data_IF_147621189620
#
_entry.id   IF_147621189620
#
_cell.length_a   1.000
_cell.length_b   1.000
_cell.length_c   1.000
_cell.angle_alpha   90.00
_cell.angle_beta   90.00
_cell.angle_gamma   90.00
#
_symmetry.space_group_name_H-M   'P 1'
#
loop_
_entity.id
_entity.type
_entity.pdbx_description
1 polymer ?
#
# COMPACT_ATOMS: atom_id res chain seq x y z
N UNK A 1 -25.32 41.10 -46.84
CA UNK A 1 -24.96 39.57 -46.72
C UNK A 1 -24.25 39.82 -45.22
N UNK A 2 -24.37 39.09 -44.42
CA UNK A 2 -23.54 38.86 -42.97
C UNK A 2 -22.46 37.97 -42.99
N UNK A 3 -21.10 38.35 -43.51
CA UNK A 3 -19.89 38.05 -43.58
C UNK A 3 -19.76 38.12 -41.57
N UNK A 4 -19.49 37.19 -41.09
CA UNK A 4 -18.42 37.30 -39.77
C UNK A 4 -18.74 37.18 -38.34
N UNK A 5 -19.15 35.21 -38.10
CA UNK A 5 -19.28 35.23 -37.03
C UNK A 5 -18.16 33.93 -36.55
N UNK A 6 -17.29 33.10 -37.76
CA UNK A 6 -16.12 32.57 -37.34
C UNK A 6 -14.47 32.42 -38.13
N UNK A 7 -15.08 33.55 -38.98
CA UNK A 7 -13.56 33.62 -39.27
C UNK A 7 -12.46 34.53 -39.38
N UNK A 8 -11.45 33.61 -39.14
CA UNK A 8 -10.03 33.88 -38.25
C UNK A 8 -9.08 34.61 -39.13
N UNK A 9 -8.35 35.19 -38.56
CA UNK A 9 -6.41 35.99 -39.31
C UNK A 9 -6.03 34.97 -40.24
N UNK A 10 -6.25 33.67 -39.88
CA UNK A 10 -5.19 32.40 -40.30
C UNK A 10 -6.59 32.01 -41.62
N UNK A 11 -8.15 32.05 -41.34
CA UNK A 11 -8.30 31.77 -42.57
C UNK A 11 -8.38 32.50 -43.53
N UNK A 12 -8.23 34.04 -43.20
CA UNK A 12 -8.10 34.91 -44.67
C UNK A 12 -6.63 34.63 -44.98
N UNK A 13 -6.18 34.67 -44.14
CA UNK A 13 -4.72 34.66 -45.00
C UNK A 13 -4.43 33.46 -45.86
N UNK A 14 -5.13 31.90 -45.98
CA UNK A 14 -5.38 30.93 -46.60
C UNK A 14 -5.97 31.26 -47.95
N UNK A 15 -7.41 32.15 -47.77
CA UNK A 15 -8.28 32.57 -48.62
C UNK A 15 -7.22 33.36 -49.76
N UNK A 16 -6.87 34.65 -48.84
CA UNK A 16 -6.02 35.31 -50.09
C UNK A 16 -4.70 34.71 -51.00
N UNK A 17 -3.93 33.70 -50.38
CA UNK A 17 -2.62 32.60 -50.97
C UNK A 17 -3.27 31.98 -52.17
N UNK A 18 -4.52 31.46 -51.54
CA UNK A 18 -5.27 30.32 -52.63
C UNK A 18 -5.61 31.60 -53.66
N UNK A 19 -6.26 32.73 -53.68
CA UNK A 19 -6.71 33.69 -54.89
C UNK A 19 -5.50 34.07 -55.50
N UNK A 20 -4.23 33.72 -55.28
CA UNK A 20 -2.91 34.34 -55.19
C UNK A 20 -2.41 36.25 -55.11
N UNK A 21 -3.17 36.41 -54.04
CA UNK A 21 -2.77 37.81 -53.32
C UNK A 21 -2.03 37.64 -52.55
N UNK A 22 -1.04 38.85 -52.24
CA UNK A 22 0.52 39.17 -52.26
C UNK A 22 -0.49 39.15 -50.17
N UNK A 23 0.48 38.25 -49.12
CA UNK A 23 -0.21 38.34 -47.66
C UNK A 23 0.93 38.29 -47.16
N UNK A 24 0.92 39.07 -46.30
CA UNK A 24 2.00 39.81 -45.32
C UNK A 24 1.47 39.09 -43.92
N UNK A 25 2.45 38.66 -42.88
CA UNK A 25 2.11 38.39 -41.69
C UNK A 25 1.91 38.87 -40.41
N UNK A 26 2.05 40.46 -40.85
CA UNK A 26 1.71 41.82 -39.69
C UNK A 26 0.21 42.20 -39.96
N UNK A 27 -0.24 42.19 -41.25
CA UNK A 27 -1.33 42.55 -41.32
C UNK A 27 -2.68 42.53 -40.59
N UNK A 28 -3.27 43.10 -40.23
CA UNK A 28 -4.16 43.30 -39.43
C UNK A 28 -5.88 42.21 -40.24
N UNK A 29 -6.35 41.99 -39.41
CA UNK A 29 -7.51 41.04 -40.15
C UNK A 29 -8.71 41.95 -40.85
N UNK A 30 -8.68 43.31 -40.57
CA UNK A 30 -9.04 44.77 -41.30
C UNK A 30 -8.43 44.52 -42.74
N UNK A 31 -7.41 44.71 -42.30
CA UNK A 31 -6.57 44.96 -44.23
C UNK A 31 -6.50 43.73 -44.66
N UNK A 32 -6.50 42.38 -44.58
CA UNK A 32 -6.70 41.25 -45.12
C UNK A 32 -8.31 41.48 -45.75
N UNK A 33 -9.18 41.74 -44.93
CA UNK A 33 -10.67 41.78 -45.71
C UNK A 33 -10.53 42.96 -46.49
N UNK A 34 -10.05 43.66 -46.00
CA UNK A 34 -10.12 44.95 -47.26
C UNK A 34 -9.38 44.38 -48.53
N UNK A 35 -8.54 43.95 -48.91
CA UNK A 35 -7.51 43.27 -49.83
C UNK A 35 -8.11 42.15 -50.49
N UNK A 36 -8.83 41.41 -49.80
CA UNK A 36 -9.65 40.52 -50.34
C UNK A 36 -11.48 40.88 -50.79
N UNK A 37 -11.83 41.53 -50.25
CA UNK A 37 -13.04 42.61 -50.76
C UNK A 37 -12.41 43.26 -52.20
N UNK A 38 -11.13 43.77 -52.46
CA UNK A 38 -10.80 44.49 -53.92
C UNK A 38 -10.13 43.60 -54.39
N UNK A 39 -9.59 42.63 -54.38
CA UNK A 39 -8.73 41.37 -55.33
C UNK A 39 -10.32 41.32 -56.54
N UNK A 40 -9.42 40.91 -57.68
CA UNK A 40 -10.21 40.47 -58.64
C UNK A 40 -11.22 39.62 -59.00
N UNK A 41 -10.74 38.27 -58.22
CA UNK A 41 -11.57 37.12 -58.01
C UNK A 41 -12.83 37.10 -57.09
N UNK A 42 -12.61 38.24 -56.21
CA UNK A 42 -13.51 38.52 -55.77
C UNK A 42 -14.69 39.71 -55.99
N UNK A 43 -14.09 40.24 -56.74
CA UNK A 43 -15.04 41.42 -57.42
C UNK A 43 -15.75 40.60 -58.95
N UNK A 44 -14.97 39.72 -59.45
CA UNK A 44 -15.70 38.73 -60.57
C UNK A 44 -16.25 37.74 -60.31
N UNK A 45 -15.86 36.55 -58.93
CA UNK A 45 -16.91 36.11 -58.40
C UNK A 45 -16.68 35.69 -57.13
N UNK A 46 -17.73 36.58 -56.79
CA UNK A 46 -17.80 36.43 -55.06
C UNK A 46 -18.11 34.93 -54.03
N UNK A 47 -19.14 34.09 -55.17
CA UNK A 47 -19.35 32.84 -54.24
C UNK A 47 -18.57 31.95 -54.29
N UNK A 48 -17.64 32.18 -55.41
CA UNK A 48 -16.24 31.17 -55.61
C UNK A 48 -15.04 31.16 -54.06
N UNK A 49 -15.27 32.71 -53.63
CA UNK A 49 -14.27 33.42 -52.95
C UNK A 49 -15.35 32.69 -51.46
N UNK A 50 -16.63 32.95 -51.44
CA UNK A 50 -17.29 32.63 -49.53
C UNK A 50 -17.22 30.63 -49.48
N UNK A 51 -17.36 30.37 -51.02
CA UNK A 51 -16.45 28.74 -50.87
C UNK A 51 -15.23 28.46 -50.38
N UNK A 52 -14.13 29.27 -50.64
CA UNK A 52 -12.83 29.11 -49.93
C UNK A 52 -12.72 29.87 -48.43
N UNK A 53 -13.65 30.52 -48.59
CA UNK A 53 -13.55 30.99 -46.79
C UNK A 53 -14.17 29.72 -45.88
N UNK A 54 -15.42 29.05 -46.76
CA UNK A 54 -15.82 28.45 -45.60
C UNK A 54 -15.15 26.85 -45.49
N UNK A 55 -14.79 26.06 -46.63
CA UNK A 55 -13.67 25.83 -46.76
C UNK A 55 -12.21 25.47 -45.57
N UNK A 56 -11.97 26.71 -45.70
CA UNK A 56 -10.82 27.06 -44.81
C UNK A 56 -11.43 27.46 -42.93
N UNK A 57 -12.56 27.80 -43.02
CA UNK A 57 -13.27 27.62 -41.42
C UNK A 57 -13.16 26.26 -41.28
N UNK A 58 -13.87 25.14 -42.29
CA UNK A 58 -14.26 23.74 -41.91
C UNK A 58 -12.71 22.92 -41.58
N UNK A 59 -11.79 23.04 -42.44
CA UNK A 59 -10.60 22.88 -42.41
C UNK A 59 -10.20 23.00 -41.20
N UNK A 60 -10.02 24.24 -40.74
CA UNK A 60 -9.88 24.40 -39.13
C UNK A 60 -10.59 23.58 -38.08
N UNK A 61 -11.61 23.65 -38.27
CA UNK A 61 -12.93 23.19 -37.62
C UNK A 61 -12.36 21.26 -37.22
N UNK A 62 -12.38 20.65 -38.68
CA UNK A 62 -12.29 19.72 -38.57
C UNK A 62 -10.54 19.21 -37.76
N UNK A 63 -9.79 20.09 -38.42
CA UNK A 63 -8.27 19.70 -37.78
C UNK A 63 -8.06 19.60 -36.15
N UNK A 64 -9.17 20.89 -35.44
CA UNK A 64 -9.15 20.87 -33.98
C UNK A 64 -9.93 20.02 -33.55
N UNK A 65 -11.07 19.43 -33.91
CA UNK A 65 -11.87 18.21 -33.56
C UNK A 65 -11.19 17.10 -33.30
N UNK A 66 -10.35 16.60 -34.79
CA UNK A 66 -9.05 15.73 -34.09
C UNK A 66 -8.17 15.70 -33.44
N UNK A 67 -7.68 16.45 -33.23
CA UNK A 67 -6.78 17.12 -32.27
C UNK A 67 -7.29 16.70 -30.65
N UNK A 68 -8.05 16.96 -30.57
CA UNK A 68 -9.52 17.26 -29.40
C UNK A 68 -9.54 15.64 -29.28
N UNK A 69 -9.89 14.65 -30.35
CA UNK A 69 -10.34 13.07 -30.40
C UNK A 69 -8.91 12.68 -29.87
N UNK A 70 -7.41 12.89 -30.62
CA UNK A 70 -6.28 12.81 -30.27
C UNK A 70 -5.75 12.66 -28.70
N UNK A 71 -6.25 14.16 -28.18
CA UNK A 71 -5.69 14.29 -26.95
C UNK A 71 -6.70 13.11 -25.59
N UNK A 72 -7.92 13.33 -26.25
CA UNK A 72 -8.83 12.35 -25.34
C UNK A 72 -8.51 10.74 -25.34
N UNK A 73 -8.12 10.22 -26.65
CA UNK A 73 -7.76 8.72 -26.19
C UNK A 73 -6.25 9.02 -25.57
N UNK A 74 -5.10 9.99 -25.82
CA UNK A 74 -4.09 9.66 -24.82
C UNK A 74 -4.70 9.81 -23.25
N UNK A 75 -5.73 10.86 -23.07
CA UNK A 75 -5.98 10.62 -21.72
C UNK A 75 -6.93 9.45 -21.03
N UNK A 76 -7.36 8.91 -21.70
CA UNK A 76 -7.86 7.50 -21.36
C UNK A 76 -6.84 6.62 -21.14
N UNK A 77 -5.98 6.21 -21.70
CA UNK A 77 -4.70 5.54 -21.88
C UNK A 77 -4.18 5.69 -20.71
N UNK A 78 -3.62 7.20 -20.14
CA UNK A 78 -2.79 7.27 -19.51
C UNK A 78 -3.40 7.08 -18.11
N UNK A 79 -5.14 7.46 -18.18
CA UNK A 79 -6.22 6.92 -17.07
C UNK A 79 -5.66 5.52 -16.82
N UNK A 80 -5.78 4.37 -17.77
CA UNK A 80 -5.90 3.22 -17.91
C UNK A 80 -4.35 2.96 -16.98
N UNK A 81 -3.31 3.53 -17.71
CA UNK A 81 -2.16 2.85 -17.24
C UNK A 81 -1.85 3.18 -15.58
N UNK A 82 -2.39 4.82 -15.04
CA UNK A 82 -2.36 4.65 -13.70
C UNK A 82 -2.96 3.90 -12.85
N UNK A 83 -4.19 3.50 -12.73
CA UNK A 83 -5.23 2.10 -12.85
C UNK A 83 -4.49 0.84 -12.49
N UNK A 84 -3.95 0.47 -13.57
CA UNK A 84 -3.30 -0.16 -13.66
C UNK A 84 -1.68 -0.54 -12.11
N UNK A 85 -1.08 0.62 -12.61
CA UNK A 85 0.29 0.58 -11.22
C UNK A 85 -0.41 1.31 -10.08
N UNK A 86 -1.53 1.39 -9.74
CA UNK A 86 -2.26 1.92 -8.71
C UNK A 86 -2.58 0.21 -8.20
N UNK A 87 -2.88 -0.50 -9.10
CA UNK A 87 -3.29 -1.97 -8.29
C UNK A 87 -2.37 -2.56 -7.78
N UNK A 88 -1.12 -2.75 -9.12
CA UNK A 88 0.12 -3.20 -8.65
C UNK A 88 0.72 -2.99 -7.81
N UNK A 89 0.99 -1.50 -7.15
CA UNK A 89 1.45 -1.03 -5.77
C UNK A 89 0.53 -1.43 -5.07
N UNK A 90 -0.82 -1.55 -4.86
CA UNK A 90 -1.62 -1.80 -3.40
C UNK A 90 -1.48 -2.89 -3.38
N UNK A 91 -0.90 -4.43 -4.31
CA UNK A 91 -0.76 -5.51 -4.02
C UNK A 91 0.57 -5.84 -3.73
N UNK A 92 1.33 -4.83 -4.13
CA UNK A 92 2.74 -5.45 -3.78
C UNK A 92 2.83 -4.89 -1.94
N UNK A 93 2.01 -3.54 -1.50
CA UNK A 93 2.12 -3.39 -0.27
C UNK A 93 1.09 -4.32 0.92
N UNK A 94 0.28 -4.99 0.39
CA UNK A 94 -0.27 -6.07 0.66
C UNK A 94 0.47 -7.43 0.83
N UNK A 95 1.19 -8.09 0.07
CA UNK A 95 2.00 -8.66 0.09
C UNK A 95 3.30 -8.48 1.55
N UNK A 96 3.80 -6.83 1.09
CA UNK A 96 4.88 -6.83 2.33
C UNK A 96 4.54 -6.41 3.54
N UNK A 97 3.08 -6.25 3.94
CA UNK A 97 2.25 -6.69 5.10
C UNK A 97 2.08 -7.82 5.79
N UNK A 98 1.75 -8.63 5.08
CA UNK A 98 1.79 -9.72 5.49
C UNK A 98 3.19 -10.90 5.42
N UNK A 99 4.18 -10.49 4.84
CA UNK A 99 5.37 -10.61 5.12
C UNK A 99 6.38 -10.21 6.90
N UNK A 100 5.83 -8.62 6.88
CA UNK A 100 6.30 -7.88 8.14
C UNK A 100 5.40 -8.62 9.20
N UNK A 101 3.88 -8.96 9.27
CA UNK A 101 3.32 -9.91 9.93
C UNK A 101 4.10 -11.42 10.96
N UNK A 102 4.37 -11.70 9.49
CA UNK A 102 5.12 -13.32 9.42
C UNK A 102 6.58 -12.60 10.65
N UNK A 103 7.32 -11.95 9.82
CA UNK A 103 8.57 -11.90 10.42
C UNK A 103 8.28 -11.51 12.18
N UNK A 104 7.05 -10.91 12.59
CA UNK A 104 6.99 -10.52 14.04
C UNK A 104 6.41 -11.68 14.44
N UNK A 105 5.59 -12.33 13.99
CA UNK A 105 5.12 -13.35 14.69
C UNK A 105 6.57 -14.64 15.11
N UNK A 106 7.26 -14.41 13.89
CA UNK A 106 8.16 -15.54 14.15
C UNK A 106 9.13 -15.27 15.21
N UNK A 107 9.65 -13.69 14.96
CA UNK A 107 10.52 -13.02 16.38
C UNK A 107 9.79 -13.17 17.47
N UNK A 108 8.58 -12.88 17.76
CA UNK A 108 7.71 -12.78 18.60
C UNK A 108 8.51 -14.57 19.74
N UNK A 109 8.32 -15.92 18.66
CA UNK A 109 7.87 -16.93 18.99
C UNK A 109 9.50 -16.95 19.52
N UNK A 110 10.28 -16.67 18.98
CA UNK A 110 12.22 -17.00 19.18
C UNK A 110 12.43 -16.48 20.65
N UNK A 111 11.57 -14.85 20.46
CA UNK A 111 12.43 -14.51 21.54
C UNK A 111 11.28 -15.19 23.19
N UNK A 112 10.05 -15.87 22.98
CA UNK A 112 9.61 -16.22 24.06
C UNK A 112 10.20 -17.61 24.12
N UNK A 113 10.69 -18.27 23.10
CA UNK A 113 11.70 -19.53 23.35
C UNK A 113 12.82 -19.56 24.37
N UNK A 114 13.35 -17.95 24.10
CA UNK A 114 14.42 -17.69 24.79
C UNK A 114 14.46 -17.67 26.00
N UNK A 115 13.03 -16.69 26.48
CA UNK A 115 12.56 -15.91 27.78
C UNK A 115 12.53 -17.72 28.62
N UNK A 116 11.77 -19.09 28.12
CA UNK A 116 11.57 -19.90 28.78
C UNK A 116 13.17 -20.46 28.89
N UNK A 117 14.18 -21.04 27.88
CA UNK A 117 15.21 -21.30 28.23
C UNK A 117 16.06 -20.83 29.40
N UNK A 118 16.18 -19.23 29.16
CA UNK A 118 16.89 -18.73 30.26
C UNK A 118 15.98 -18.63 32.08
N UNK A 119 14.75 -19.34 32.10
CA UNK A 119 14.24 -19.35 32.95
C UNK A 119 14.51 -20.89 33.76
N UNK A 120 15.21 -21.66 32.52
CA UNK A 120 15.43 -22.98 32.85
C UNK A 120 16.49 -22.85 33.91
N UNK A 121 17.65 -22.10 33.10
CA UNK A 121 18.68 -22.22 33.48
C UNK A 121 19.23 -21.25 34.66
N UNK A 122 18.27 -19.95 35.09
CA UNK A 122 18.02 -19.84 36.58
C UNK A 122 17.19 -20.83 37.16
N UNK A 123 16.61 -21.32 37.62
CA UNK A 123 16.21 -22.34 38.19
C UNK A 123 17.34 -23.74 38.60
N UNK A 124 17.87 -23.91 37.32
CA UNK A 124 19.39 -24.69 37.60
C UNK A 124 20.13 -24.52 38.00
N UNK A 125 20.93 -22.97 38.38
CA UNK A 125 21.57 -22.51 38.78
C UNK A 125 21.26 -22.46 40.23
N UNK A 126 19.56 -22.00 40.46
CA UNK A 126 19.42 -21.92 42.24
C UNK A 126 19.68 -23.13 43.10
N UNK A 127 18.95 -24.49 42.04
CA UNK A 127 19.24 -26.17 42.08
C UNK A 127 20.87 -26.51 42.77
N UNK A 128 21.51 -26.34 41.89
CA UNK A 128 23.15 -26.22 42.03
C UNK A 128 23.04 -25.37 43.34
N UNK A 129 23.29 -23.99 43.46
CA UNK A 129 23.47 -23.42 44.55
C UNK A 129 23.14 -23.85 46.11
N UNK A 130 21.83 -24.43 45.77
CA UNK A 130 20.90 -25.09 46.92
C UNK A 130 21.30 -26.34 47.64
N UNK A 131 22.06 -27.20 46.63
CA UNK A 131 22.83 -28.73 46.84
C UNK A 131 24.23 -28.17 47.71
N UNK A 132 25.02 -27.19 46.99
CA UNK A 132 25.85 -26.38 47.48
C UNK A 132 26.15 -26.21 49.04
N UNK A 133 25.31 -25.07 49.50
CA UNK A 133 24.63 -24.86 50.93
C UNK A 133 24.45 -25.94 51.60
N UNK A 134 23.44 -26.79 51.17
CA UNK A 134 22.96 -27.96 52.30
C UNK A 134 24.17 -29.05 52.32
N UNK A 135 24.86 -29.47 51.60
CA UNK A 135 26.20 -30.20 51.88
C UNK A 135 27.34 -29.55 52.72
N UNK A 136 27.61 -28.03 52.48
CA UNK A 136 27.87 -27.05 53.48
C UNK A 136 27.82 -27.63 54.86
N UNK A 137 26.11 -27.56 55.08
CA UNK A 137 25.45 -27.58 56.46
C UNK A 137 25.47 -29.27 56.91
N UNK A 138 25.31 -30.38 56.45
CA UNK A 138 25.67 -31.70 56.40
C UNK A 138 27.24 -31.99 56.74
N UNK A 139 28.18 -31.13 56.32
CA UNK A 139 29.73 -31.39 56.30
C UNK A 139 29.76 -31.03 57.61
N UNK A 140 29.45 -29.75 58.18
CA UNK A 140 29.55 -29.19 59.30
C UNK A 140 28.66 -29.82 60.55
N UNK A 141 27.72 -30.59 60.14
CA UNK A 141 27.45 -31.07 61.56
C UNK A 141 28.34 -32.28 61.56
N UNK A 142 28.85 -32.68 60.89
CA UNK A 142 29.93 -33.96 61.12
C UNK A 142 30.95 -33.67 62.13
N UNK A 143 30.60 -32.43 62.50
CA UNK A 143 32.08 -31.59 62.91
C UNK A 143 32.01 -31.62 64.11
N UNK A 144 30.63 -31.88 64.98
CA UNK A 144 30.11 -31.87 66.15
C UNK A 144 29.55 -33.03 66.95
N UNK A 145 30.11 -33.81 67.62
CA UNK A 145 29.87 -34.67 68.58
C UNK A 145 30.55 -34.11 69.94
N UNK A 146 29.84 -33.68 70.63
CA UNK A 146 29.96 -33.71 72.46
C UNK A 146 30.41 -35.07 72.56
N UNK A 147 31.50 -35.74 72.72
CA UNK A 147 31.76 -36.37 73.99
C UNK A 147 30.67 -36.50 75.00
N UNK A 148 29.95 -36.88 75.36
CA UNK A 148 29.59 -37.55 76.28
C UNK A 148 28.82 -38.50 76.59
N UNK A 149 29.06 -40.24 77.40
CA UNK A 149 28.75 -41.40 77.15
C UNK A 149 27.13 -41.66 77.98
N UNK A 150 26.25 -42.41 77.53
CA UNK A 150 25.39 -43.35 78.34
C UNK A 150 24.92 -44.03 77.41
N UNK A 151 25.00 -45.58 77.58
CA UNK A 151 24.45 -46.62 76.67
C UNK A 151 23.05 -46.80 77.69
N UNK A 152 21.98 -47.43 76.96
CA UNK A 152 21.06 -48.30 77.08
C UNK A 152 19.69 -47.98 76.22
N UNK A 153 19.41 -49.45 75.55
CA UNK A 153 18.32 -49.53 74.99
C UNK A 153 17.92 -49.90 74.02
N UNK A 154 17.98 -51.13 72.98
CA UNK A 154 17.74 -51.64 72.33
C UNK A 154 15.91 -51.03 71.71
N UNK A 155 15.21 -50.64 70.78
CA UNK A 155 14.83 -51.64 69.90
C UNK A 155 13.93 -50.88 68.83
N UNK A 156 14.12 -51.44 67.57
CA UNK A 156 12.63 -51.34 66.33
C UNK A 156 12.97 -50.36 65.63
N UNK A 157 13.59 -49.91 64.39
CA UNK A 157 12.86 -49.66 62.94
C UNK A 157 11.25 -50.13 62.69
N UNK A 158 10.16 -49.28 62.53
CA UNK A 158 9.56 -49.90 61.06
C UNK A 158 8.88 -48.19 60.62
N UNK A 159 9.14 -47.63 59.63
CA UNK A 159 7.88 -47.48 59.26
C UNK A 159 7.08 -45.75 59.51
N UNK A 160 7.08 -45.24 58.40
CA UNK A 160 6.94 -43.80 57.58
C UNK A 160 4.93 -44.44 57.07
N UNK A 161 4.48 -43.85 57.10
CA UNK A 161 3.38 -44.12 56.19
C UNK A 161 2.22 -42.93 57.07
N UNK A 162 2.06 -41.39 57.17
CA UNK A 162 1.11 -40.06 57.10
C UNK A 162 1.26 -39.60 56.25
N UNK A 163 -0.24 -38.83 55.20
CA UNK A 163 -0.34 -37.75 54.83
C UNK A 163 -0.28 -37.52 53.47
N UNK A 164 -0.62 -38.42 52.79
CA UNK A 164 -0.67 -37.50 51.08
C UNK A 164 -2.11 -36.50 51.62
N UNK A 165 -2.40 -35.30 51.61
CA UNK A 165 -3.30 -34.67 51.59
C UNK A 165 -3.77 -34.49 50.17
N UNK A 166 -5.04 -34.41 49.21
CA UNK A 166 -5.32 -34.11 47.93
C UNK A 166 -5.47 -32.93 47.48
N UNK A 167 -4.86 -32.06 46.51
CA UNK A 167 -5.60 -30.93 45.93
C UNK A 167 -6.49 -31.55 44.99
N UNK A 168 -7.43 -30.72 45.03
CA UNK A 168 -8.46 -30.53 44.51
C UNK A 168 -8.69 -30.14 43.23
N UNK A 169 -8.48 -31.21 42.08
CA UNK A 169 -8.49 -30.44 40.48
C UNK A 169 -9.36 -29.78 40.43
N UNK A 170 -9.85 -28.79 39.94
CA UNK A 170 -11.22 -28.05 39.23
C UNK A 170 -10.65 -28.05 37.51
N UNK A 171 -11.67 -28.96 36.84
CA UNK A 171 -11.66 -28.81 35.50
C UNK A 171 -12.11 -27.07 35.35
N UNK A 172 -11.18 -26.43 34.41
CA UNK A 172 -11.74 -25.55 33.86
C UNK A 172 -13.13 -25.65 32.95
N UNK A 173 -13.88 -24.94 32.17
CA UNK A 173 -15.10 -24.74 31.81
C UNK A 173 -14.74 -24.73 30.31
N UNK A 174 -14.97 -26.06 29.47
CA UNK A 174 -15.17 -25.51 28.01
C UNK A 174 -16.02 -25.26 27.54
N UNK A 175 -15.79 -23.25 27.36
CA UNK A 175 -16.16 -22.69 26.66
C UNK A 175 -17.21 -23.14 25.35
N UNK A 176 -18.06 -23.09 24.58
CA UNK A 176 -18.65 -23.59 23.33
C UNK A 176 -18.39 -22.54 22.82
N UNK A 177 -17.70 -22.48 22.05
CA UNK A 177 -18.51 -21.15 20.53
C UNK A 177 -19.27 -21.89 19.81
N UNK A 178 -20.42 -21.61 19.29
CA UNK A 178 -21.02 -21.66 18.40
C UNK A 178 -20.93 -20.47 17.04
N UNK A 179 -20.73 -20.60 16.06
CA UNK A 179 -20.68 -19.51 15.15
C UNK A 179 -22.22 -19.62 14.41
N UNK A 180 -22.96 -18.89 14.56
CA UNK A 180 -24.42 -18.59 13.98
C UNK A 180 -23.84 -18.06 12.91
N UNK A 181 -25.07 -18.34 11.67
CA UNK A 181 -25.07 -17.89 10.18
C UNK A 181 -24.94 -16.56 9.45
N UNK A 182 -24.44 -16.08 8.78
CA UNK A 182 -24.61 -14.84 7.93
C UNK A 182 -24.82 -14.70 6.16
N UNK A 183 -25.76 -14.79 5.81
CA UNK A 183 -27.28 -14.64 4.80
C UNK A 183 -26.05 -14.77 3.48
N UNK A 184 -26.35 -15.19 2.71
CA UNK A 184 -26.10 -15.09 0.96
C UNK A 184 -27.45 -14.73 0.45
N UNK A 185 -27.46 -14.11 -0.66
CA UNK A 185 -28.46 -14.00 -1.34
C UNK A 185 -28.95 -15.16 -2.32
#
# INVERSE_FOLDING_TARGET
MSYHKCTRKEDLINVLNEIGEQVSSKETIFELKTKLENSKLFKDDPEFVMNLINLSIEDRQSKAEQQLQIANSQLELEKIKLQQIERETNSQLELEKIKLQQIEGETNSQLELEKIKLQQMDREIELQKAKAEGNVTQKSLQGWIPSHSAILGNDKVDELSKKSCPIKQTPFNLVSYKPASSIVK
#
